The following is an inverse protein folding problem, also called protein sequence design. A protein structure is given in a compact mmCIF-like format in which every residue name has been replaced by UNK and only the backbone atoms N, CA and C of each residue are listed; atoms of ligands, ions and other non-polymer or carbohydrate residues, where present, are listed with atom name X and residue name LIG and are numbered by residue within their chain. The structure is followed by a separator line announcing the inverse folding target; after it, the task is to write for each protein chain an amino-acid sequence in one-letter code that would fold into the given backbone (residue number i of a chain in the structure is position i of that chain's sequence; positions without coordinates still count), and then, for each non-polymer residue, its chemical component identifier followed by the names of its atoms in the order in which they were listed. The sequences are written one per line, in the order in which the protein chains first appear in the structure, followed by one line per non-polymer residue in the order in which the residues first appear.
data_IF_551471122512
#
_entry.id   IF_551471122512
#
_cell.length_a   1.000
_cell.length_b   1.000
_cell.length_c   1.000
_cell.angle_alpha   90.00
_cell.angle_beta   90.00
_cell.angle_gamma   90.00
#
_symmetry.space_group_name_H-M   'P 1'
#
loop_
_entity.id
_entity.type
_entity.pdbx_description
1 polymer ?
#
# COMPACT_ATOMS: atom_id res chain seq x y z
N UNK A 1 -5.48 -11.96 25.57
CA UNK A 1 -3.65 -10.95 25.89
C UNK A 1 -4.11 -10.09 26.73
N UNK A 2 -3.24 -9.85 28.01
CA UNK A 2 -3.03 -8.94 29.35
C UNK A 2 -2.27 -8.13 28.87
N UNK A 3 -1.33 -8.27 27.73
CA UNK A 3 0.10 -7.48 27.63
C UNK A 3 -0.60 -6.22 27.12
N UNK A 4 -0.27 -5.00 27.43
CA UNK A 4 -0.68 -3.64 26.90
C UNK A 4 0.26 -2.89 25.75
N UNK A 5 1.32 -3.45 25.39
CA UNK A 5 1.78 -3.66 24.55
C UNK A 5 1.37 -4.13 22.86
N UNK A 6 0.81 -5.32 23.12
CA UNK A 6 0.54 -6.28 22.80
C UNK A 6 -1.29 -6.01 22.36
N UNK A 7 -1.76 -5.05 22.90
CA UNK A 7 -3.37 -4.49 22.97
C UNK A 7 -3.55 -3.35 21.95
N UNK A 8 -1.97 -2.71 22.41
CA UNK A 8 -1.56 -1.33 21.14
C UNK A 8 -1.37 -1.59 19.86
N UNK A 9 -0.88 -2.64 19.88
CA UNK A 9 -0.43 -3.46 18.51
C UNK A 9 -1.33 -4.04 17.71
N UNK A 10 -2.32 -4.23 18.10
CA UNK A 10 -3.60 -4.70 17.05
C UNK A 10 -4.47 -4.18 16.40
N UNK A 11 -4.31 -5.15 15.23
CA UNK A 11 -4.31 -4.05 13.50
C UNK A 11 -3.23 -3.39 13.37
N UNK A 12 -2.22 -3.48 14.21
CA UNK A 12 -1.06 -2.97 13.22
C UNK A 12 -0.37 -3.54 11.97
N UNK A 13 -0.15 -3.31 11.06
CA UNK A 13 -0.18 -4.04 9.71
C UNK A 13 1.92 -3.44 9.69
N UNK A 14 2.63 -4.33 9.05
CA UNK A 14 3.93 -3.83 8.62
C UNK A 14 3.83 -2.84 7.22
N UNK A 15 4.45 -2.07 7.23
CA UNK A 15 4.68 -1.16 5.59
C UNK A 15 4.72 -1.57 4.31
N UNK A 16 4.23 -2.40 3.54
CA UNK A 16 4.61 -2.82 2.48
C UNK A 16 5.71 -1.98 1.61
N UNK A 17 6.68 -2.56 0.93
CA UNK A 17 7.23 -2.15 -0.25
C UNK A 17 6.86 -1.50 -1.44
N UNK A 18 6.86 -0.32 -2.12
CA UNK A 18 5.99 0.04 -3.27
C UNK A 18 7.07 -0.01 -4.36
N UNK A 19 8.62 -1.35 -4.43
CA UNK A 19 8.88 -1.72 -5.36
C UNK A 19 8.11 -2.65 -6.24
N UNK A 20 8.06 -2.38 -7.86
CA UNK A 20 7.49 -3.24 -8.49
C UNK A 20 5.98 -2.62 -8.46
N UNK A 21 5.46 -1.54 -8.17
CA UNK A 21 3.87 -2.04 -7.42
C UNK A 21 2.92 -2.37 -8.77
N UNK A 22 2.95 -1.91 -10.10
CA UNK A 22 2.24 -1.96 -11.09
C UNK A 22 2.09 -3.38 -11.16
N UNK A 23 2.30 -4.37 -10.64
CA UNK A 23 2.56 -5.72 -10.74
C UNK A 23 1.90 -6.55 -9.46
N UNK A 24 1.68 -5.62 -8.69
CA UNK A 24 1.07 -5.99 -7.59
C UNK A 24 -0.13 -6.09 -7.50
N UNK A 25 -1.10 -5.98 -8.36
CA UNK A 25 -2.49 -5.91 -7.39
C UNK A 25 -3.39 -7.42 -7.73
N UNK A 26 -4.30 -7.35 -7.01
CA UNK A 26 -4.83 -6.36 -6.26
C UNK A 26 -4.05 -5.91 -4.73
N UNK A 27 -4.48 -4.44 -4.40
CA UNK A 27 -3.82 -3.53 -3.27
C UNK A 27 -3.95 -4.38 -1.51
N UNK A 28 -3.27 -3.55 -0.31
CA UNK A 28 -3.89 -3.83 0.47
C UNK A 28 -3.52 -5.36 0.57
N UNK A 29 -3.31 -5.72 2.40
CA UNK A 29 -3.16 -6.98 2.95
C UNK A 29 -4.90 -7.96 2.70
N UNK A 30 -5.95 -7.68 2.23
CA UNK A 30 -6.68 -7.68 1.90
C UNK A 30 -7.43 -7.74 0.67
N UNK A 31 -6.90 -7.26 -0.40
CA UNK A 31 -6.89 -7.36 -1.69
C UNK A 31 -7.98 -6.03 -1.70
N UNK A 32 -8.51 -5.47 -1.00
CA UNK A 32 -9.60 -4.37 -1.23
C UNK A 32 -9.62 -3.24 -2.41
N UNK A 33 -8.45 -2.92 -3.08
CA UNK A 33 -8.26 -2.51 -4.08
C UNK A 33 -7.93 -3.10 -5.54
N UNK A 34 -8.07 -2.46 -6.83
CA UNK A 34 -8.20 -3.28 -7.37
C UNK A 34 -6.94 -2.37 -8.45
N UNK A 35 -7.01 -1.25 -8.43
CA UNK A 35 -6.28 -0.19 -8.79
C UNK A 35 -5.17 0.70 -8.48
N UNK A 36 -4.06 1.13 -8.86
CA UNK A 36 -2.71 1.66 -7.92
C UNK A 36 -3.54 2.80 -7.54
N UNK A 37 -4.02 3.56 -8.45
CA UNK A 37 -5.12 4.66 -8.43
C UNK A 37 -6.38 4.81 -6.93
N UNK A 38 -7.23 3.57 -7.11
CA UNK A 38 -7.59 3.50 -6.04
C UNK A 38 -6.67 3.01 -4.63
N UNK A 39 -5.53 2.43 -4.41
CA UNK A 39 -4.69 2.28 -3.31
C UNK A 39 -4.61 3.41 -3.08
N UNK A 40 -3.68 4.33 -4.17
CA UNK A 40 -3.18 6.04 -3.69
C UNK A 40 -4.34 6.78 -2.87
N UNK A 41 -5.75 6.71 -3.17
CA UNK A 41 -6.99 7.82 -2.82
C UNK A 41 -6.79 6.97 -1.77
N UNK A 42 -7.22 5.69 -1.36
CA UNK A 42 -7.67 5.28 -0.19
C UNK A 42 -6.24 5.68 1.25
N UNK A 43 -5.40 5.55 0.48
CA UNK A 43 -4.10 6.58 1.57
C UNK A 43 -4.47 8.15 1.98
N UNK A 44 -5.13 8.15 0.69
CA UNK A 44 -4.80 10.20 0.82
C UNK A 44 -6.26 10.43 1.91
N UNK A 45 -7.26 9.52 1.67
CA UNK A 45 -8.47 9.48 2.80
C UNK A 45 -7.65 9.11 4.06
N UNK A 46 -6.79 8.71 4.36
CA UNK A 46 -6.37 8.51 5.92
C UNK A 46 -7.10 7.16 6.35
N UNK A 47 -7.41 6.31 4.99
CA UNK A 47 -7.59 4.24 5.70
C UNK A 47 -9.30 4.59 6.29
N UNK A 48 -9.33 3.74 7.33
CA UNK A 48 -10.47 3.15 7.45
C UNK A 48 -10.32 3.58 9.25
N UNK A 49 -10.69 4.74 9.32
CA UNK A 49 -10.85 5.02 10.62
C UNK A 49 -11.49 4.78 12.00
N UNK A 50 -13.11 4.34 11.54
CA UNK A 50 -13.92 4.36 12.27
C UNK A 50 -14.06 2.33 12.38
N UNK A 51 -12.68 1.42 12.45
CA UNK A 51 -12.47 0.13 12.48
C UNK A 51 -11.48 -0.33 13.29
N UNK A 52 -10.55 0.60 13.44
CA UNK A 52 -9.60 0.50 14.45
C UNK A 52 -9.05 1.09 15.46
N UNK A 53 -9.47 1.16 16.94
CA UNK A 53 -8.69 2.28 18.17
C UNK A 53 -7.21 2.49 17.56
N UNK A 54 -6.84 1.78 17.09
CA UNK A 54 -5.56 1.96 17.65
C UNK A 54 -4.67 2.71 16.13
N UNK A 55 -5.33 3.07 15.26
CA UNK A 55 -4.54 3.77 14.42
C UNK A 55 -4.04 4.89 14.39
N UNK A 56 -2.39 4.68 13.50
CA UNK A 56 -1.76 5.64 13.76
C UNK A 56 -2.00 7.47 13.33
N UNK A 57 -1.53 8.02 14.07
CA UNK A 57 -2.34 9.33 14.40
C UNK A 57 -1.50 9.97 13.03
N UNK A 58 -0.44 9.48 12.63
CA UNK A 58 0.19 10.24 10.93
C UNK A 58 -0.61 9.87 10.02
N UNK A 59 -1.57 8.67 9.80
CA UNK A 59 -2.79 8.31 9.08
C UNK A 59 -3.03 9.21 8.75
N UNK A 60 -3.34 10.27 8.19
CA UNK A 60 -4.31 11.64 8.76
C UNK A 60 -4.82 11.94 6.90
N UNK A 61 -5.81 11.95 6.34
CA UNK A 61 -6.81 12.85 4.77
C UNK A 61 -5.34 13.92 4.96
N UNK A 62 -5.44 13.34 3.21
CA UNK A 62 -4.58 15.06 2.71
C UNK A 62 -4.81 14.86 1.48
N UNK A 63 -5.56 16.31 0.87
CA UNK A 63 -5.64 16.63 -0.04
C UNK A 63 -4.28 16.95 -1.24
N UNK A 64 -4.58 16.25 -1.98
CA UNK A 64 -3.52 16.76 -3.50
C UNK A 64 -4.13 17.41 -4.41
N UNK A 65 -3.69 18.20 -5.06
CA UNK A 65 -3.67 18.78 -5.89
C UNK A 65 -4.18 17.75 -7.17
N UNK A 66 -4.53 17.88 -8.29
CA UNK A 66 -4.73 17.09 -9.54
C UNK A 66 -3.66 16.36 -10.17
N UNK A 67 -2.41 17.66 -10.06
CA UNK A 67 -0.98 17.17 -10.69
C UNK A 67 -0.35 16.87 -9.34
N UNK A 68 -0.29 16.85 -8.28
CA UNK A 68 0.33 16.73 -7.62
C UNK A 68 0.11 14.89 -7.23
N UNK A 69 -1.15 14.59 -7.55
CA UNK A 69 -1.66 13.50 -7.70
C UNK A 69 -1.33 12.04 -8.56
N UNK A 70 -1.39 12.64 -9.65
CA UNK A 70 -0.98 12.47 -11.13
C UNK A 70 1.17 12.46 -10.96
N UNK A 71 1.31 13.40 -10.69
CA UNK A 71 3.13 12.92 -10.49
C UNK A 71 3.55 11.75 -9.26
N UNK A 72 1.92 11.97 -8.10
CA UNK A 72 2.36 10.95 -7.13
C UNK A 72 2.51 9.46 -8.18
N UNK A 73 1.40 9.14 -8.19
CA UNK A 73 1.22 7.80 -9.13
C UNK A 73 2.06 7.72 -10.81
N UNK A 74 2.75 9.00 -11.67
CA UNK A 74 3.93 8.24 -12.11
C UNK A 74 5.09 7.62 -11.53
N UNK A 75 5.34 8.78 -10.42
CA UNK A 75 6.45 8.38 -9.49
C UNK A 75 6.25 6.66 -9.43
N UNK A 76 5.23 6.34 -8.65
CA UNK A 76 5.15 5.00 -7.64
C UNK A 76 5.08 4.18 -9.34
N UNK A 77 4.27 4.00 -10.82
CA UNK A 77 4.88 3.39 -11.31
C UNK A 77 6.28 3.52 -12.17
N UNK A 78 7.00 4.69 -12.33
CA UNK A 78 8.41 4.05 -12.19
C UNK A 78 9.28 3.59 -11.32
N UNK A 79 8.78 3.24 -10.04
CA UNK A 79 9.52 1.96 -9.57
C UNK A 79 9.40 0.24 -9.52
N UNK A 80 9.23 0.40 -10.89
CA UNK A 80 8.57 -0.88 -11.68
C UNK A 80 9.63 -1.08 -12.81
N UNK A 81 10.97 -1.43 -12.44
CA UNK A 81 11.32 -2.18 -13.72
C UNK A 81 10.75 -3.11 -15.10
N UNK A 82 11.85 -2.60 -16.31
CA UNK A 82 11.18 -3.50 -17.16
C UNK A 82 11.26 -4.87 -17.10
N UNK A 83 10.51 -5.93 -17.75
CA UNK A 83 10.27 -7.45 -17.06
C UNK A 83 11.47 -8.09 -17.80
N UNK A 84 12.12 -8.50 -16.78
CA UNK A 84 13.36 -9.45 -17.27
C UNK A 84 12.85 -10.63 -18.00
N UNK A 85 13.10 -11.33 -18.37
CA UNK A 85 13.01 -12.72 -19.08
C UNK A 85 13.81 -13.60 -18.20
N UNK A 86 12.86 -14.55 -17.77
CA UNK A 86 13.17 -15.78 -16.78
C UNK A 86 13.15 -16.92 -17.56
N UNK A 87 14.80 -17.20 -18.15
CA UNK A 87 14.41 -18.57 -18.15
C UNK A 87 14.71 -19.75 -17.28
N UNK A 88 13.32 -20.71 -17.49
CA UNK A 88 13.08 -21.88 -16.71
C UNK A 88 14.44 -22.88 -17.04
N UNK A 89 14.47 -22.83 -15.33
CA UNK A 89 16.35 -24.24 -15.52
C UNK A 89 15.48 -25.78 -15.91
N UNK A 90 16.06 -26.36 -17.18
CA UNK A 90 15.87 -27.69 -17.02
C UNK A 90 16.20 -28.45 -15.77
N UNK A 91 15.46 -29.26 -15.59
CA UNK A 91 15.43 -30.09 -14.22
C UNK A 91 16.43 -31.09 -14.73
N UNK A 92 17.02 -31.94 -13.53
CA UNK A 92 17.65 -33.66 -14.51
C UNK A 92 16.32 -34.47 -14.31
#
# INVERSE_FOLDING_TARGET
TTDPEAQKRMGAFKTPTVRSITDTAPYFHDGRTNTLEEAVDFMLKGGIRNRNPNIDEKLKPKMLRPEERQQLIAFLKSLTPEPKPFERPKVP
#
